data_IF_321229118774
#
_entry.id   IF_321229118774
#
_cell.length_a   1.000
_cell.length_b   1.000
_cell.length_c   1.000
_cell.angle_alpha   90.00
_cell.angle_beta   90.00
_cell.angle_gamma   90.00
#
_symmetry.space_group_name_H-M   'P 1'
#
loop_
_entity.id
_entity.type
_entity.pdbx_description
1 polymer ?
#
# COMPACT_ATOMS: atom_id res chain seq x y z
N UNK A 1 -3.51 -24.21 -3.01
CA UNK A 1 -4.06 -22.74 -3.03
C UNK A 1 -3.90 -21.72 -2.90
N UNK A 2 -3.65 -20.72 -3.66
CA UNK A 2 -3.24 -19.82 -3.68
C UNK A 2 -3.34 -18.77 -3.16
N UNK A 3 -3.30 -18.13 -2.15
CA UNK A 3 -3.85 -17.63 -1.26
C UNK A 3 -3.61 -16.07 -2.20
N UNK A 4 -4.63 -15.38 -2.89
CA UNK A 4 -4.40 -14.27 -3.33
C UNK A 4 -4.58 -12.98 -2.11
N UNK A 5 -3.60 -12.20 -1.32
CA UNK A 5 -3.67 -11.74 0.03
C UNK A 5 -4.40 -10.87 -0.54
N UNK A 6 -5.58 -10.90 0.99
CA UNK A 6 -6.16 -9.56 1.03
C UNK A 6 -5.67 -8.76 1.76
N UNK A 7 -5.58 -7.35 0.65
CA UNK A 7 -4.94 -5.95 1.50
C UNK A 7 -5.31 -5.71 3.52
N UNK A 8 -4.94 -5.88 3.60
CA UNK A 8 -4.12 -6.11 5.11
C UNK A 8 -5.46 -4.29 6.31
N UNK A 9 -4.48 -3.51 5.04
CA UNK A 9 -4.78 -2.24 5.72
C UNK A 9 -3.91 -1.17 4.30
N UNK A 10 -4.82 0.00 4.56
CA UNK A 10 -4.21 0.80 3.59
C UNK A 10 -3.94 2.44 4.43
N UNK A 11 -2.85 2.93 3.70
CA UNK A 11 -2.68 4.47 4.13
C UNK A 11 -2.46 5.27 3.02
N UNK A 12 -2.77 6.90 3.04
CA UNK A 12 -2.73 7.74 2.19
C UNK A 12 -2.21 8.72 2.20
N UNK A 13 -0.91 8.90 1.43
CA UNK A 13 -0.23 10.47 1.21
C UNK A 13 -0.86 11.50 0.61
N UNK A 14 -2.32 12.47 1.55
CA UNK A 14 -2.51 13.30 0.22
C UNK A 14 -2.16 14.15 0.21
N UNK A 15 -1.11 14.48 0.10
CA UNK A 15 -0.03 15.48 -0.71
C UNK A 15 0.66 15.18 -1.67
N UNK A 16 1.08 13.46 -1.26
CA UNK A 16 1.38 12.99 -2.97
C UNK A 16 0.89 12.32 -3.45
N UNK A 17 -0.24 12.16 -3.26
CA UNK A 17 -1.36 11.64 -4.30
C UNK A 17 -0.76 9.83 -4.42
N UNK A 18 -0.09 9.41 -3.37
CA UNK A 18 0.17 7.92 -3.19
C UNK A 18 -0.60 6.90 -1.96
N UNK A 19 -0.94 5.87 -2.32
CA UNK A 19 -1.59 5.17 -1.75
C UNK A 19 -0.75 4.09 -1.09
N UNK A 20 -0.28 3.68 -0.05
CA UNK A 20 0.34 2.45 0.28
C UNK A 20 -0.64 1.49 0.76
N UNK A 21 -0.47 -0.04 0.98
CA UNK A 21 -1.41 -1.21 0.96
C UNK A 21 -0.69 -2.04 1.44
N UNK A 22 -0.93 -2.75 2.69
CA UNK A 22 -0.32 -4.05 3.12
C UNK A 22 -1.12 -5.23 2.73
N UNK A 23 -0.74 -5.98 2.03
CA UNK A 23 -0.80 -7.07 1.35
C UNK A 23 -0.23 -8.06 1.58
N UNK A 24 -0.40 -8.95 2.29
CA UNK A 24 0.15 -10.08 2.77
C UNK A 24 1.64 -10.81 2.62
N UNK A 25 1.48 -11.40 2.00
CA UNK A 25 2.81 -12.09 1.56
C UNK A 25 3.36 -11.58 0.47
N UNK A 26 2.33 -10.72 -0.33
CA UNK A 26 3.30 -9.77 -1.37
C UNK A 26 4.29 -8.27 -0.67
N UNK A 27 3.80 -8.43 -0.05
CA UNK A 27 4.43 -7.16 0.75
C UNK A 27 3.71 -5.54 0.52
N UNK A 28 4.57 -4.79 0.37
CA UNK A 28 3.77 -3.44 0.76
C UNK A 28 3.72 -3.10 -0.77
N UNK A 29 2.71 -2.40 -1.34
CA UNK A 29 2.53 -1.34 -3.21
C UNK A 29 1.97 -0.56 -2.58
N UNK A 30 2.98 0.42 -3.59
CA UNK A 30 2.62 1.79 -3.85
C UNK A 30 2.01 2.24 -4.98
N UNK A 31 0.71 3.09 -4.86
CA UNK A 31 0.20 3.79 -5.98
C UNK A 31 -0.28 4.68 -5.83
N UNK A 32 0.60 5.31 -7.09
CA UNK A 32 -0.03 6.50 -7.57
C UNK A 32 -1.50 6.73 -7.85
N UNK A 33 -2.22 8.02 -7.04
CA UNK A 33 -3.58 8.09 -6.55
C UNK A 33 -3.82 9.17 -7.74
N UNK A 34 -2.84 9.75 -8.37
CA UNK A 34 -3.47 11.29 -8.94
C UNK A 34 -4.65 11.19 -9.94
N UNK A 35 -4.73 10.27 -10.29
CA UNK A 35 -6.28 10.13 -10.95
C UNK A 35 -7.09 8.37 -10.13
N UNK A 36 -7.66 8.98 -9.29
CA UNK A 36 -8.44 8.16 -8.41
C UNK A 36 -9.54 7.46 -8.99
N UNK A 37 -9.74 7.58 -10.63
CA UNK A 37 -10.26 6.58 -11.47
C UNK A 37 -9.44 5.25 -12.13
N UNK A 38 -8.32 5.68 -11.88
CA UNK A 38 -7.47 4.86 -12.89
C UNK A 38 -6.26 5.11 -11.87
N UNK A 39 -6.15 4.55 -10.45
CA UNK A 39 -4.84 4.24 -9.90
C UNK A 39 -3.70 3.20 -10.38
N UNK A 40 -2.61 3.76 -10.21
CA UNK A 40 -1.42 2.66 -10.98
C UNK A 40 -0.16 2.63 -9.51
N UNK A 41 0.04 1.20 -9.98
CA UNK A 41 1.15 0.80 -9.26
C UNK A 41 2.15 0.57 -9.28
N UNK A 42 3.58 2.20 -8.99
CA UNK A 42 4.47 2.63 -8.81
C UNK A 42 5.54 2.04 -8.23
N UNK A 43 5.46 1.13 -7.20
CA UNK A 43 6.30 0.79 -6.55
C UNK A 43 6.03 -0.52 -5.65
N UNK A 44 6.99 -1.15 -5.07
CA UNK A 44 6.78 -2.59 -4.22
C UNK A 44 7.88 -2.66 -3.07
N UNK A 45 7.72 -2.71 -1.76
CA UNK A 45 8.57 -3.18 -1.09
C UNK A 45 8.47 -5.05 -0.79
N UNK A 46 8.93 -5.56 -0.75
CA UNK A 46 8.78 -6.88 -0.24
C UNK A 46 9.05 -6.80 1.15
N UNK A 47 8.10 -7.92 1.73
CA UNK A 47 8.74 -8.13 3.27
C UNK A 47 8.40 -9.69 3.87
N UNK A 48 9.50 -9.62 4.20
CA UNK A 48 9.78 -10.87 4.76
C UNK A 48 8.55 -11.85 5.79
N UNK A 49 7.82 -12.79 4.97
CA UNK A 49 6.67 -12.88 5.55
C UNK A 49 5.00 -12.27 5.01
N UNK A 50 4.34 -11.90 6.18
CA UNK A 50 3.09 -11.62 5.39
C UNK A 50 2.87 -10.16 6.45
N UNK A 51 2.92 -9.13 5.67
CA UNK A 51 2.28 -7.30 5.41
C UNK A 51 0.89 -7.50 6.18
N UNK A 52 0.85 -6.54 7.13
CA UNK A 52 -0.43 -6.99 7.95
C UNK A 52 -0.83 -5.33 8.23
N UNK A 53 0.00 -4.69 8.25
CA UNK A 53 -0.53 -3.04 8.27
C UNK A 53 0.63 -2.08 7.69
N UNK A 54 0.50 -1.00 7.15
CA UNK A 54 1.57 0.13 7.16
C UNK A 54 0.80 1.93 7.70
N UNK A 55 1.66 2.51 8.29
CA UNK A 55 1.72 3.37 8.84
C UNK A 55 2.56 4.07 8.45
N UNK A 56 2.28 5.74 8.33
CA UNK A 56 2.97 6.65 7.55
C UNK A 56 3.45 7.44 8.74
N UNK A 57 4.44 7.67 9.03
CA UNK A 57 5.54 8.07 10.48
C UNK A 57 5.60 9.72 9.63
N UNK A 58 4.60 10.82 10.13
CA UNK A 58 4.66 12.28 9.26
C UNK A 58 3.92 13.09 9.62
N UNK A 59 2.19 12.56 9.73
CA UNK A 59 1.17 13.20 9.64
C UNK A 59 0.59 13.23 10.97
N UNK A 60 1.35 13.93 11.78
CA UNK A 60 0.34 14.50 12.80
C UNK A 60 -0.09 16.34 12.67
N UNK A 61 -1.42 16.26 11.93
CA UNK A 61 -2.09 17.20 11.60
C UNK A 61 -3.57 16.94 12.54
#
# INVERSE_FOLDING_TARGET
VFRIGTPHEMAVHPSENYAYVAWGGNGVRIFDISDPTAPEQIGVYDTPGQSYGVHLSGDIL
#
